data_IF_699444891682
#
_entry.id   IF_699444891682
#
_cell.length_a   1.000
_cell.length_b   1.000
_cell.length_c   1.000
_cell.angle_alpha   90.00
_cell.angle_beta   90.00
_cell.angle_gamma   90.00
#
_symmetry.space_group_name_H-M   'P 1'
#
loop_
_entity.id
_entity.type
_entity.pdbx_description
1 polymer ?
#
# COMPACT_ATOMS: atom_id res chain seq x y z
N UNK A 1 -3.01 3.87 -20.34
CA UNK A 1 -2.76 2.79 -18.97
C UNK A 1 -4.28 3.56 -18.05
N UNK A 2 -5.02 2.68 -17.48
CA UNK A 2 -5.78 2.84 -16.36
C UNK A 2 -5.49 2.59 -15.13
N UNK A 3 -4.98 2.98 -14.17
CA UNK A 3 -4.68 2.62 -12.74
C UNK A 3 -5.04 2.85 -11.58
N UNK A 4 -5.16 2.12 -10.03
CA UNK A 4 -6.26 2.46 -9.55
C UNK A 4 -4.77 2.59 -8.47
N UNK A 5 -4.47 3.70 -7.88
CA UNK A 5 -3.62 3.15 -6.37
C UNK A 5 -4.58 3.37 -5.00
N UNK A 6 -4.33 2.94 -4.38
CA UNK A 6 -5.09 2.56 -3.04
C UNK A 6 -3.79 2.96 -1.84
N UNK A 7 -4.25 4.06 -1.41
CA UNK A 7 -3.46 4.92 -0.29
C UNK A 7 -2.39 5.79 -1.07
N UNK A 8 -2.70 6.35 -2.19
CA UNK A 8 -1.97 7.46 -3.09
C UNK A 8 -1.66 8.65 -2.37
N UNK A 9 -2.47 9.41 -1.47
CA UNK A 9 -2.04 10.47 -0.37
C UNK A 9 -1.11 10.34 0.58
N UNK A 10 -0.82 9.58 0.83
CA UNK A 10 0.34 8.63 1.71
C UNK A 10 1.59 9.26 1.24
N UNK A 11 2.80 8.82 2.07
CA UNK A 11 4.15 9.52 1.51
C UNK A 11 4.81 8.31 -0.10
N UNK A 12 4.63 7.49 0.11
CA UNK A 12 5.37 6.46 -0.96
C UNK A 12 4.35 6.11 -2.02
N UNK A 13 3.33 6.32 -1.89
CA UNK A 13 1.92 6.55 -2.68
C UNK A 13 1.81 7.80 -3.39
N UNK A 14 2.09 8.92 -3.00
CA UNK A 14 2.22 10.22 -3.43
C UNK A 14 3.22 10.60 -4.64
N UNK A 15 4.51 9.74 -4.10
CA UNK A 15 5.58 10.18 -4.48
C UNK A 15 5.48 9.33 -6.10
N UNK A 16 4.80 7.87 -6.36
CA UNK A 16 4.34 7.30 -7.03
C UNK A 16 3.82 7.61 -8.03
N UNK A 17 2.34 8.39 -7.80
CA UNK A 17 2.24 8.93 -8.24
C UNK A 17 2.79 10.28 -9.38
N UNK A 18 3.30 10.87 -8.82
CA UNK A 18 4.20 12.10 -9.55
C UNK A 18 5.00 11.59 -10.35
N UNK A 19 5.79 10.43 -10.12
CA UNK A 19 6.39 9.79 -10.94
C UNK A 19 6.27 9.47 -11.82
N UNK A 20 4.92 8.29 -11.87
CA UNK A 20 4.14 7.86 -12.76
C UNK A 20 3.49 9.01 -13.97
N UNK A 21 2.85 9.56 -13.63
CA UNK A 21 1.95 10.37 -14.28
C UNK A 21 3.11 11.37 -14.86
N UNK A 22 4.28 11.58 -14.73
CA UNK A 22 5.64 12.59 -15.27
C UNK A 22 6.24 11.43 -16.33
N UNK A 23 5.93 10.56 -16.29
CA UNK A 23 6.92 9.69 -17.11
C UNK A 23 6.34 9.09 -17.69
N UNK A 24 4.72 9.16 -17.92
CA UNK A 24 3.55 7.94 -18.72
C UNK A 24 2.50 9.38 -18.96
N UNK A 25 2.48 10.01 -19.68
CA UNK A 25 1.10 10.83 -19.94
C UNK A 25 -0.12 10.84 -20.47
N UNK A 26 -0.01 9.68 -20.95
CA UNK A 26 -1.22 8.43 -21.48
C UNK A 26 -1.88 7.95 -20.79
N UNK A 27 -1.19 8.10 -19.62
CA UNK A 27 -1.92 7.32 -18.64
C UNK A 27 -2.61 7.58 -17.63
N UNK A 28 -4.11 7.46 -17.23
CA UNK A 28 -4.73 7.83 -16.11
C UNK A 28 -4.64 7.13 -14.55
N UNK A 29 -4.70 8.08 -13.58
CA UNK A 29 -4.72 7.30 -12.47
C UNK A 29 -6.21 7.73 -11.21
N UNK A 30 -6.46 6.75 -10.92
CA UNK A 30 -7.46 6.84 -9.90
C UNK A 30 -6.83 7.06 -8.24
N UNK A 31 -6.43 7.27 -7.56
CA UNK A 31 -6.59 7.74 -6.25
C UNK A 31 -7.52 7.40 -5.36
N UNK A 32 -7.42 6.08 -4.54
CA UNK A 32 -8.61 6.03 -3.61
C UNK A 32 -8.26 5.95 -2.20
N UNK A 33 -7.84 6.63 -1.53
CA UNK A 33 -7.36 6.89 0.23
C UNK A 33 -7.94 7.26 1.00
N UNK A 34 -8.17 6.77 2.08
CA UNK A 34 -9.56 7.10 3.01
C UNK A 34 -9.11 8.19 3.81
N UNK A 35 -8.04 8.96 3.71
CA UNK A 35 -7.43 10.27 4.68
C UNK A 35 -7.37 9.87 6.09
N UNK A 36 -6.62 8.33 6.75
CA UNK A 36 -6.26 8.38 7.69
C UNK A 36 -5.22 8.80 8.56
N UNK A 37 -4.32 8.82 9.16
CA UNK A 37 -3.05 9.10 9.88
C UNK A 37 -1.91 8.72 8.68
N UNK A 38 -1.34 9.45 8.67
CA UNK A 38 -0.13 9.78 7.87
C UNK A 38 -0.47 10.12 6.27
N UNK A 39 -1.99 10.31 5.87
CA UNK A 39 -1.97 10.85 4.29
C UNK A 39 -2.54 12.21 4.16
N UNK A 40 -2.26 12.64 3.56
CA UNK A 40 -2.64 14.29 3.24
C UNK A 40 -2.66 14.12 1.54
N UNK A 41 -3.57 15.24 1.55
CA UNK A 41 -4.25 15.78 -0.02
C UNK A 41 -3.16 16.96 0.03
N UNK A 42 -2.28 17.77 0.53
CA UNK A 42 -1.10 18.54 -0.11
C UNK A 42 -0.09 17.51 -0.46
N UNK A 43 0.05 16.43 -0.49
CA UNK A 43 0.91 15.37 -1.13
C UNK A 43 1.20 15.46 -2.78
N UNK A 44 -0.22 15.92 -3.24
CA UNK A 44 -0.78 16.00 -4.61
C UNK A 44 -1.18 17.06 -5.02
N UNK A 45 -1.34 18.08 -4.11
CA UNK A 45 -2.05 19.46 -4.67
C UNK A 45 -1.22 20.04 -5.59
N UNK A 46 0.28 19.29 -6.58
CA UNK A 46 0.63 19.93 -7.99
C UNK A 46 -0.38 19.20 -8.87
N UNK A 47 -1.02 18.02 -8.61
CA UNK A 47 -1.76 17.41 -9.56
C UNK A 47 -3.06 18.32 -9.55
N UNK A 48 -3.97 18.75 -8.49
CA UNK A 48 -5.38 19.17 -8.17
C UNK A 48 -6.13 19.18 -9.44
N UNK A 49 -4.86 19.83 -10.91
CA UNK A 49 -5.60 20.08 -12.10
C UNK A 49 -5.28 19.58 -13.05
N UNK A 50 -4.98 18.19 -13.18
CA UNK A 50 -4.31 17.40 -13.66
C UNK A 50 -5.49 16.47 -14.24
N UNK A 51 -5.26 16.86 -15.62
CA UNK A 51 -7.07 15.98 -16.33
C UNK A 51 -6.74 13.96 -16.05
N UNK A 52 -5.33 13.72 -16.25
CA UNK A 52 -5.29 12.36 -16.15
C UNK A 52 -4.91 12.43 -14.49
N UNK A 53 -5.61 12.61 -13.34
CA UNK A 53 -5.39 12.98 -12.12
C UNK A 53 -6.64 12.64 -11.34
N UNK A 54 -7.28 11.44 -10.58
CA UNK A 54 -8.66 11.61 -10.11
C UNK A 54 -8.24 11.09 -8.62
N UNK A 55 -9.10 11.81 -7.54
CA UNK A 55 -9.51 11.73 -6.33
C UNK A 55 -10.35 10.75 -6.02
N UNK A 56 -10.75 9.68 -5.06
CA UNK A 56 -11.33 9.42 -4.66
C UNK A 56 -11.23 9.41 -3.07
N UNK A 57 -11.99 9.64 -1.74
CA UNK A 57 -12.37 9.58 -0.67
C UNK A 57 -13.01 8.43 -0.27
N UNK A 58 -12.49 7.13 0.05
CA UNK A 58 -13.12 5.91 -0.16
C UNK A 58 -12.14 4.96 1.24
N UNK A 59 -12.24 3.81 1.78
CA UNK A 59 -11.53 3.23 2.27
C UNK A 59 -11.65 1.70 1.36
N UNK A 60 -10.16 1.00 1.71
CA UNK A 60 -10.06 -0.01 0.65
C UNK A 60 -11.08 -1.23 1.48
N UNK A 61 -11.60 -1.20 2.34
CA UNK A 61 -13.10 -2.23 2.66
C UNK A 61 -14.57 -2.02 2.41
N UNK A 62 -14.88 -0.75 1.74
CA UNK A 62 -15.70 -1.00 0.86
C UNK A 62 -15.77 -1.43 -0.89
N UNK A 63 -16.17 -3.02 -0.22
CA UNK A 63 -16.37 -3.94 -1.53
C UNK A 63 -17.43 -3.01 -2.68
N UNK A 64 -18.03 -2.35 -2.36
CA UNK A 64 -18.97 -2.19 -3.49
C UNK A 64 -17.86 -0.92 -4.49
N UNK A 65 -17.27 0.16 -3.51
CA UNK A 65 -16.55 1.13 -4.29
C UNK A 65 -15.16 0.13 -4.91
N UNK A 66 -14.64 -0.09 -3.99
CA UNK A 66 -13.63 -1.11 -4.54
C UNK A 66 -13.83 -2.14 -6.04
N UNK A 67 -14.78 -2.69 -6.17
CA UNK A 67 -15.32 -3.40 -7.26
C UNK A 67 -15.71 -2.47 -8.33
N UNK A 68 -16.29 -1.15 -8.04
CA UNK A 68 -16.41 -0.48 -9.32
C UNK A 68 -15.19 0.20 -9.82
N UNK A 69 -14.58 0.56 -8.94
CA UNK A 69 -13.35 1.23 -9.43
C UNK A 69 -12.03 0.12 -10.30
N UNK A 70 -11.77 -1.29 -9.44
CA UNK A 70 -11.09 -1.88 -9.85
C UNK A 70 -11.30 -2.83 -11.70
N UNK A 71 -13.08 -2.60 -11.75
CA UNK A 71 -14.10 -3.38 -13.28
C UNK A 71 -12.81 -1.88 -14.04
N UNK A 72 -13.05 -0.77 -14.16
CA UNK A 72 -12.79 0.31 -15.07
C UNK A 72 -11.27 0.50 -14.84
N UNK A 73 -9.64 -0.43 -14.45
CA UNK A 73 -8.98 -0.25 -14.32
C UNK A 73 -8.23 -1.37 -15.13
N UNK A 74 -6.98 -1.03 -15.67
CA UNK A 74 -6.04 -2.28 -16.12
C UNK A 74 -4.90 -2.77 -14.90
N UNK A 75 -4.67 -2.31 -14.05
CA UNK A 75 -3.51 -2.23 -12.64
C UNK A 75 -4.03 -1.53 -11.13
N UNK A 76 -3.84 -2.57 -10.71
CA UNK A 76 -4.17 -2.00 -9.05
C UNK A 76 -2.82 -1.93 -8.58
N UNK A 77 -2.55 -0.86 -7.81
CA UNK A 77 -1.23 -0.44 -7.17
C UNK A 77 -1.47 -0.80 -5.31
N UNK A 78 -1.46 -1.25 -4.20
CA UNK A 78 -2.04 -0.90 -3.25
C UNK A 78 -0.76 -0.63 -2.60
N UNK A 79 -0.62 0.70 -2.12
CA UNK A 79 0.45 1.57 -0.93
C UNK A 79 -1.11 1.35 0.28
N UNK A 80 -2.01 1.25 0.11
CA UNK A 80 -2.92 1.53 1.52
C UNK A 80 -2.72 0.32 2.58
N UNK A 81 -2.10 1.30 3.70
CA UNK A 81 -1.87 -0.01 4.87
C UNK A 81 -1.80 1.08 6.00
N UNK A 82 -2.11 0.38 7.75
CA UNK A 82 -1.65 0.90 8.41
C UNK A 82 -0.29 0.47 9.09
N UNK A 83 0.71 1.64 9.27
CA UNK A 83 2.04 1.04 9.06
C UNK A 83 3.13 2.03 10.50
N UNK A 84 2.45 1.93 11.31
CA UNK A 84 3.01 2.37 12.47
C UNK A 84 3.67 1.22 13.84
N UNK A 85 4.49 1.11 14.08
CA UNK A 85 4.43 0.01 15.01
C UNK A 85 4.00 0.02 16.30
N UNK A 86 4.87 1.20 16.70
CA UNK A 86 3.92 1.60 18.23
C UNK A 86 2.00 1.37 18.10
N UNK A 87 1.84 2.21 17.12
CA UNK A 87 0.31 2.02 17.27
C UNK A 87 -0.34 0.71 16.86
N UNK A 88 0.55 -0.22 16.11
CA UNK A 88 -0.31 -1.47 16.40
C UNK A 88 0.11 -2.56 17.07
N UNK A 89 0.81 -2.07 18.50
CA UNK A 89 0.85 -2.43 19.81
C UNK A 89 -0.37 -1.88 20.73
N UNK A 90 0.02 -0.85 20.57
CA UNK A 90 -1.24 0.02 21.23
C UNK A 90 -2.49 -0.56 20.84
N UNK A 91 -2.95 -0.55 19.57
CA UNK A 91 -4.24 -1.10 19.32
C UNK A 91 -4.10 -1.56 17.90
N UNK A 92 -4.21 -3.22 17.82
CA UNK A 92 -3.93 -3.69 16.45
C UNK A 92 -5.22 -3.73 15.76
N UNK A 93 -6.23 -3.66 16.08
CA UNK A 93 -7.81 -3.52 14.94
C UNK A 93 -7.89 -3.30 14.16
N UNK A 94 -7.22 -1.92 13.87
CA UNK A 94 -7.29 -1.00 12.51
C UNK A 94 -6.06 -1.53 11.91
N UNK A 95 -5.39 -2.42 12.19
CA UNK A 95 -4.14 -2.75 11.65
C UNK A 95 -4.51 -4.04 10.85
N UNK A 96 -5.76 -4.70 11.27
CA UNK A 96 -6.42 -6.20 11.02
C UNK A 96 -6.91 -5.67 9.28
N UNK A 97 -8.08 -4.65 10.19
CA UNK A 97 -9.19 -4.23 9.45
C UNK A 97 -8.82 -3.66 8.02
N UNK A 98 -7.50 -3.10 8.19
CA UNK A 98 -7.03 -2.34 7.03
C UNK A 98 -5.94 -2.82 5.69
N UNK A 99 -5.14 -4.14 6.39
CA UNK A 99 -4.03 -4.42 5.99
C UNK A 99 -4.00 -6.01 5.63
N UNK A 100 -5.00 -6.72 6.33
CA UNK A 100 -5.94 -7.80 6.26
C UNK A 100 -7.13 -7.65 5.37
N UNK A 101 -8.30 -7.35 6.02
CA UNK A 101 -9.50 -6.96 5.06
C UNK A 101 -9.49 -6.47 4.03
N UNK A 102 -8.90 -4.85 4.03
CA UNK A 102 -8.59 -4.50 3.01
C UNK A 102 -8.07 -4.92 1.89
N UNK A 103 -7.25 -5.66 2.17
CA UNK A 103 -5.93 -6.84 1.22
C UNK A 103 -7.10 -7.41 0.44
N UNK A 104 -8.17 -8.32 1.46
CA UNK A 104 -8.89 -9.20 1.07
C UNK A 104 -9.84 -8.68 -0.12
N UNK A 105 -10.71 -7.61 0.26
CA UNK A 105 -11.69 -6.82 -0.81
C UNK A 105 -11.04 -6.40 -2.22
N UNK A 106 -9.81 -5.92 -1.98
CA UNK A 106 -9.03 -5.60 -3.26
C UNK A 106 -8.51 -7.22 -4.02
N UNK A 107 -8.46 -7.91 -3.60
CA UNK A 107 -7.99 -9.52 -3.97
C UNK A 107 -9.38 -10.36 -4.88
N UNK A 108 -10.49 -9.67 -3.77
CA UNK A 108 -11.60 -10.95 -4.44
C UNK A 108 -12.43 -9.87 -5.58
N UNK A 109 -12.18 -8.09 -5.91
CA UNK A 109 -11.82 -7.29 -7.10
C UNK A 109 -11.16 -7.69 -8.06
N UNK A 110 -9.76 -7.97 -8.08
CA UNK A 110 -8.98 -8.43 -9.13
C UNK A 110 -9.20 -9.22 -9.36
N UNK A 111 -9.42 -10.63 -8.70
CA UNK A 111 -10.48 -11.81 -8.75
C UNK A 111 -11.29 -11.83 -10.58
N UNK A 112 -12.20 -11.28 -9.52
CA UNK A 112 -13.51 -10.95 -10.37
C UNK A 112 -13.43 -10.59 -11.76
N UNK A 113 -12.30 -9.43 -11.87
CA UNK A 113 -12.48 -8.85 -12.86
C UNK A 113 -11.23 -9.34 -13.77
N UNK A 114 -9.78 -10.14 -13.39
CA UNK A 114 -8.67 -10.76 -14.20
C UNK A 114 -7.96 -9.07 -14.22
N UNK A 115 -7.86 -8.70 -13.38
CA UNK A 115 -7.01 -7.64 -13.19
C UNK A 115 -5.54 -7.60 -13.00
N UNK A 116 -4.76 -6.79 -13.27
CA UNK A 116 -2.71 -7.20 -12.86
C UNK A 116 -3.01 -6.51 -11.57
N UNK A 117 -2.49 -6.61 -10.54
CA UNK A 117 -1.78 -6.10 -8.81
C UNK A 117 -0.47 -6.01 -8.61
N UNK A 118 -0.04 -5.35 -8.26
CA UNK A 118 1.08 -4.74 -7.31
C UNK A 118 0.97 -4.70 -5.70
N UNK A 119 0.55 -5.74 -4.80
CA UNK A 119 1.02 -5.44 -3.60
C UNK A 119 2.40 -5.00 -3.09
N UNK A 120 1.89 -3.76 -1.93
CA UNK A 120 3.17 -3.01 -1.46
C UNK A 120 3.42 -3.40 -0.08
N UNK A 121 4.25 -4.23 0.30
CA UNK A 121 4.68 -5.00 1.24
C UNK A 121 5.83 -4.29 1.93
N UNK A 122 6.57 -4.92 2.88
CA UNK A 122 7.37 -4.43 3.77
C UNK A 122 8.81 -6.02 4.47
N UNK A 123 9.70 -5.48 4.21
CA UNK A 123 10.79 -6.51 4.75
C UNK A 123 10.23 -6.72 6.13
N UNK A 124 10.01 -5.83 7.40
CA UNK A 124 9.64 -6.28 8.77
C UNK A 124 8.63 -7.63 8.65
N UNK A 125 8.21 -7.71 8.01
CA UNK A 125 7.45 -9.45 8.23
C UNK A 125 8.47 -10.50 8.26
N UNK A 126 9.72 -10.33 7.74
CA UNK A 126 10.77 -11.60 8.25
C UNK A 126 11.41 -11.25 9.56
N UNK A 127 11.39 -10.36 10.16
CA UNK A 127 11.66 -10.19 11.71
C UNK A 127 13.08 -9.80 12.10
N UNK A 128 13.56 -9.81 13.07
CA UNK A 128 14.70 -9.78 12.96
C UNK A 128 16.00 -10.57 12.29
N UNK A 129 17.27 -9.37 11.57
CA UNK A 129 18.31 -10.68 11.06
C UNK A 129 19.21 -11.46 12.10
N UNK A 130 18.86 -10.65 13.28
CA UNK A 130 20.35 -11.42 14.27
C UNK A 130 21.27 -11.76 13.86
N UNK A 131 22.18 -12.46 13.76
CA UNK A 131 23.53 -12.62 12.98
C UNK A 131 23.86 -13.10 11.27
N UNK A 132 22.24 -13.29 10.89
CA UNK A 132 22.38 -13.11 9.78
C UNK A 132 22.85 -11.78 8.94
N UNK A 133 23.10 -12.05 7.93
CA UNK A 133 23.98 -11.22 6.49
C UNK A 133 22.78 -10.93 5.97
N UNK A 134 21.73 -11.16 5.82
CA UNK A 134 20.59 -10.78 5.05
C UNK A 134 19.29 -11.88 4.46
N UNK A 135 18.21 -10.99 4.03
CA UNK A 135 17.01 -11.81 3.76
C UNK A 135 16.72 -11.55 2.59
N UNK A 136 16.24 -12.93 1.89
CA UNK A 136 15.56 -12.59 0.20
C UNK A 136 14.06 -13.18 0.29
N UNK A 137 13.82 -13.07 -0.84
CA UNK A 137 11.96 -13.94 -1.21
C UNK A 137 11.60 -14.83 -0.51
N UNK A 138 12.82 -15.98 -0.71
CA UNK A 138 12.51 -17.18 -0.06
C UNK A 138 12.69 -17.57 1.52
N UNK A 139 12.93 -16.49 2.35
CA UNK A 139 13.03 -16.15 3.56
C UNK A 139 12.33 -16.60 4.39
N UNK A 140 11.82 -17.30 5.46
CA UNK A 140 10.68 -17.30 6.22
C UNK A 140 10.45 -16.36 7.25
N UNK A 141 9.15 -15.55 6.95
CA UNK A 141 7.97 -14.39 7.47
C UNK A 141 7.97 -15.39 8.98
N UNK A 142 8.91 -14.18 10.05
CA UNK A 142 9.15 -14.44 11.76
C UNK A 142 8.52 -12.84 11.69
N UNK A 143 7.03 -12.38 11.74
CA UNK A 143 6.92 -11.10 12.58
C UNK A 143 6.78 -11.04 13.74
N UNK A 144 7.55 -9.86 13.71
CA UNK A 144 7.52 -9.61 15.98
C UNK A 144 6.90 -8.64 16.08
N UNK A 145 6.16 -7.83 15.75
CA UNK A 145 4.47 -7.19 16.09
C UNK A 145 3.51 -7.34 15.37
N UNK A 146 2.52 -6.22 15.66
CA UNK A 146 0.76 -6.71 15.05
C UNK A 146 1.09 -6.00 13.37
N UNK A 147 1.70 -4.94 13.50
CA UNK A 147 1.75 -4.54 12.51
C UNK A 147 2.65 -5.39 11.33
N UNK A 148 3.42 -5.93 11.46
CA UNK A 148 4.48 -7.11 10.42
C UNK A 148 3.56 -7.91 10.51
N UNK A 149 3.24 -8.72 11.15
CA UNK A 149 1.85 -9.71 11.17
C UNK A 149 0.69 -9.61 10.17
N UNK A 150 0.32 -8.71 10.39
CA UNK A 150 -0.92 -8.00 9.83
C UNK A 150 -0.44 -8.06 8.20
N UNK A 151 0.90 -7.30 8.30
CA UNK A 151 1.47 -7.65 6.72
C UNK A 151 1.52 -8.46 5.92
N UNK A 152 2.30 -9.71 7.14
CA UNK A 152 3.07 -11.14 6.65
C UNK A 152 1.62 -11.84 5.95
N UNK A 153 0.27 -12.03 6.82
CA UNK A 153 -0.97 -12.14 6.86
C UNK A 153 -1.64 -11.58 5.08
N UNK A 154 -1.22 -10.53 5.23
CA UNK A 154 -1.92 -10.05 4.03
C UNK A 154 -1.25 -10.51 2.51
N UNK A 155 0.49 -10.94 2.68
CA UNK A 155 1.10 -11.21 2.00
C UNK A 155 0.92 -12.93 1.34
N UNK A 156 0.56 -13.62 2.85
CA UNK A 156 0.13 -15.12 2.78
C UNK A 156 -1.44 -14.95 1.89
N UNK A 157 -2.37 -14.07 2.02
CA UNK A 157 -3.54 -14.21 1.58
C UNK A 157 -3.39 -14.22 0.00
N UNK A 158 -2.40 -12.81 -0.17
CA UNK A 158 -2.05 -12.79 -1.94
C UNK A 158 -1.68 -14.21 -2.53
N UNK A 159 -0.64 -14.66 -1.98
CA UNK A 159 0.26 -16.01 -2.22
C UNK A 159 -0.32 -17.28 -2.81
N UNK A 160 -1.94 -17.28 -1.86
CA UNK A 160 -3.08 -18.32 -1.81
C UNK A 160 -3.71 -18.22 -2.98
N UNK A 161 -3.88 -16.68 -3.37
CA UNK A 161 -5.05 -15.88 -4.40
C UNK A 161 -3.93 -16.36 -5.80
N UNK A 162 -2.93 -16.54 -5.90
CA UNK A 162 -1.95 -16.27 -6.65
C UNK A 162 -2.21 -17.83 -7.16
N UNK A 163 -1.77 -18.69 -6.02
CA UNK A 163 -1.93 -20.20 -6.21
C UNK A 163 -3.28 -20.51 -6.54
N UNK A 164 -4.65 -20.41 -6.10
CA UNK A 164 -5.66 -20.99 -5.90
C UNK A 164 -6.29 -20.60 -7.30
N UNK A 165 -6.15 -19.29 -7.66
CA UNK A 165 -7.11 -18.40 -8.75
C UNK A 165 -6.71 -17.93 -9.82
N UNK A 166 -5.17 -18.03 -9.97
CA UNK A 166 -4.10 -17.79 -11.01
C UNK A 166 -4.32 -15.90 -11.33
N UNK A 167 -4.15 -15.32 -10.12
CA UNK A 167 -4.33 -13.76 -10.49
C UNK A 167 -3.13 -13.60 -10.60
N UNK A 168 -3.00 -12.16 -11.77
CA UNK A 168 -1.74 -11.88 -12.04
C UNK A 168 -1.11 -10.63 -10.64
N UNK A 169 -0.58 -11.02 -9.93
CA UNK A 169 -0.39 -10.05 -9.26
C UNK A 169 1.61 -10.45 -8.65
N UNK A 170 2.45 -9.03 -8.29
CA UNK A 170 3.62 -8.86 -8.38
C UNK A 170 3.43 -8.61 -6.31
N UNK A 171 4.19 -9.04 -5.96
CA UNK A 171 4.63 -8.80 -4.32
C UNK A 171 5.93 -7.83 -4.05
N UNK A 172 5.94 -6.71 -3.55
CA UNK A 172 7.02 -6.10 -3.37
C UNK A 172 7.42 -5.85 -1.68
N UNK A 173 8.45 -6.01 -1.01
CA UNK A 173 8.90 -5.84 -0.01
C UNK A 173 9.78 -5.37 0.53
N UNK A 174 9.96 -3.52 0.43
CA UNK A 174 11.06 -2.76 0.72
C UNK A 174 11.40 -2.72 2.09
N UNK A 175 12.28 -2.59 1.92
CA UNK A 175 13.18 -1.92 3.27
C UNK A 175 12.85 -0.43 4.06
N UNK A 176 13.19 0.57 4.59
CA UNK A 176 12.97 1.81 5.07
C UNK A 176 12.70 2.38 4.07
N UNK A 177 11.70 3.11 3.78
CA UNK A 177 11.85 4.13 2.88
C UNK A 177 11.92 5.80 3.50
N UNK A 178 12.91 6.72 2.75
CA UNK A 178 12.63 8.40 3.58
C UNK A 178 12.64 9.30 2.49
N UNK A 179 12.49 10.18 2.63
CA UNK A 179 12.14 11.78 1.46
C UNK A 179 11.23 12.60 1.87
N UNK A 180 10.86 13.12 0.80
CA UNK A 180 10.17 14.10 0.84
C UNK A 180 8.33 13.94 1.59
N UNK A 181 7.70 14.46 1.63
CA UNK A 181 6.30 14.16 2.50
C UNK A 181 6.11 12.92 3.73
N UNK A 182 7.24 12.30 4.04
CA UNK A 182 7.38 11.45 5.01
C UNK A 182 6.66 12.23 6.04
N UNK A 183 5.72 11.14 7.06
CA UNK A 183 5.17 11.67 8.34
C UNK A 183 5.80 12.07 9.23
N UNK A 184 6.07 13.06 10.02
CA UNK A 184 6.78 13.66 11.09
C UNK A 184 7.03 12.97 12.08
N UNK A 185 6.26 11.68 12.31
CA UNK A 185 6.70 10.17 13.73
C UNK A 185 7.71 9.73 13.38
N UNK A 186 7.76 9.35 11.69
CA UNK A 186 9.46 8.49 11.64
C UNK A 186 10.73 9.21 12.21
N UNK A 187 11.41 8.06 11.90
CA UNK A 187 12.96 8.50 12.71
C UNK A 187 13.50 9.83 11.97
N UNK A 188 13.77 9.81 10.43
CA UNK A 188 14.41 10.64 10.07
C UNK A 188 13.67 12.11 9.79
N UNK A 189 12.34 12.16 9.43
CA UNK A 189 11.78 13.59 9.51
C UNK A 189 11.67 13.75 11.20
N UNK A 190 11.43 13.21 12.42
CA UNK A 190 11.25 13.51 13.88
C UNK A 190 12.85 13.63 14.12
N UNK A 191 14.17 13.43 13.31
CA UNK A 191 14.87 13.50 14.04
C UNK A 191 15.57 15.30 13.86
N UNK A 192 15.25 15.67 11.90
CA UNK A 192 15.33 16.99 11.38
C UNK A 192 14.55 18.09 12.26
N UNK A 193 13.50 17.48 12.83
CA UNK A 193 12.07 18.55 13.22
C UNK A 193 13.18 19.01 14.44
N UNK A 194 14.11 18.15 15.55
CA UNK A 194 14.06 18.11 16.78
C UNK A 194 15.53 19.10 16.80
N UNK A 195 16.02 18.98 15.87
CA UNK A 195 17.61 19.22 15.62
C UNK A 195 17.88 20.91 15.36
#
# INVERSE_FOLDING_TARGET
>A
MKILVCGGAGFIGSTFIRNFLKNNIDSKITNLDALTIGSNLANLKDLENNQNYNFVKDDIRNETQIDSLIKDTDLVVNFAAESHVDRSIANPKPFIETNVLGTYTILEGIRKHDKQFIHVSTDELYGDAGDQDSFNEKSILKPSNPYSATKAAADHLVGSYIRTYGIKCIITRCTNNFGPFQFPEKLIPKTIIRA
#
